data_IF_271210114801
#
_entry.id   IF_271210114801
#
_cell.length_a   1.000
_cell.length_b   1.000
_cell.length_c   1.000
_cell.angle_alpha   90.00
_cell.angle_beta   90.00
_cell.angle_gamma   90.00
#
_symmetry.space_group_name_H-M   'P 1'
#
loop_
_entity.id
_entity.type
_entity.pdbx_description
1 polymer ?
#
# COMPACT_ATOMS: atom_id res chain seq x y z
N UNK A 1 -0.89 -14.76 11.16
CA UNK A 1 -1.41 -15.12 9.81
C UNK A 1 -2.28 -14.12 8.77
N UNK A 2 -3.08 -14.30 7.78
CA UNK A 2 -3.37 -13.20 7.10
C UNK A 2 -4.61 -13.14 7.79
N UNK A 3 -5.19 -11.42 8.29
CA UNK A 3 -6.50 -11.48 8.01
C UNK A 3 -7.47 -12.18 7.79
N UNK A 4 -8.54 -12.35 8.17
CA UNK A 4 -9.60 -13.14 7.33
C UNK A 4 -10.14 -12.31 6.34
N UNK A 5 -10.66 -10.91 6.55
CA UNK A 5 -11.20 -9.57 6.23
C UNK A 5 -10.82 -9.66 4.79
N UNK A 6 -9.40 -9.29 4.99
CA UNK A 6 -8.29 -8.86 3.79
C UNK A 6 -8.18 -9.88 3.01
N UNK A 7 -8.30 -11.12 3.02
CA UNK A 7 -7.78 -12.32 2.37
C UNK A 7 -9.20 -12.04 1.33
N UNK A 8 -10.03 -12.25 1.82
CA UNK A 8 -11.50 -12.52 1.63
C UNK A 8 -11.81 -10.92 0.56
N UNK A 9 -11.46 -9.91 0.81
CA UNK A 9 -11.90 -8.85 0.30
C UNK A 9 -10.54 -8.60 -1.48
N UNK A 10 -9.20 -8.88 -0.87
CA UNK A 10 -8.18 -8.99 -2.13
C UNK A 10 -8.81 -10.37 -3.37
N UNK A 11 -8.93 -11.20 -2.42
CA UNK A 11 -10.15 -12.10 -3.39
C UNK A 11 -10.58 -11.78 -4.49
N UNK A 12 -11.96 -10.93 -3.74
CA UNK A 12 -12.77 -10.26 -4.34
C UNK A 12 -12.15 -9.39 -5.51
N UNK A 13 -11.44 -8.69 -5.36
CA UNK A 13 -10.74 -7.45 -5.74
C UNK A 13 -9.95 -8.64 -7.26
N UNK A 14 -8.76 -9.35 -6.90
CA UNK A 14 -8.16 -10.19 -7.92
C UNK A 14 -9.52 -10.97 -8.70
N UNK A 15 -10.42 -11.78 -8.61
CA UNK A 15 -11.62 -12.24 -9.28
C UNK A 15 -12.02 -11.30 -9.95
N UNK A 16 -12.52 -10.11 -9.76
CA UNK A 16 -13.10 -8.85 -10.30
C UNK A 16 -11.77 -8.57 -11.56
N UNK A 17 -10.52 -8.29 -11.32
CA UNK A 17 -9.53 -7.92 -12.30
C UNK A 17 -9.04 -9.19 -13.02
N UNK A 18 -9.01 -10.03 -12.41
CA UNK A 18 -8.96 -11.46 -13.48
C UNK A 18 -9.98 -11.39 -14.83
N UNK A 19 -11.04 -11.32 -14.45
CA UNK A 19 -12.52 -10.91 -15.32
C UNK A 19 -12.41 -10.27 -16.10
N UNK A 20 -11.49 -8.94 -16.34
CA UNK A 20 -11.15 -7.96 -16.99
C UNK A 20 -10.10 -8.18 -17.94
N UNK A 21 -9.12 -9.05 -17.40
CA UNK A 21 -8.11 -9.29 -18.34
C UNK A 21 -6.97 -8.83 -17.83
N UNK A 22 -6.98 -8.55 -16.39
CA UNK A 22 -5.75 -7.51 -15.43
C UNK A 22 -5.44 -8.48 -14.28
N UNK A 23 -4.37 -8.68 -14.12
CA UNK A 23 -3.29 -9.24 -13.26
C UNK A 23 -2.46 -8.90 -12.35
N UNK A 24 -2.04 -9.00 -10.90
CA UNK A 24 -0.76 -8.78 -10.75
C UNK A 24 -0.13 -9.80 -10.48
N UNK A 25 1.32 -9.70 -9.83
CA UNK A 25 2.18 -10.32 -9.38
C UNK A 25 2.75 -10.48 -8.17
N UNK A 26 2.65 -12.23 -7.39
CA UNK A 26 3.07 -12.53 -6.53
C UNK A 26 4.92 -12.24 -5.94
N UNK A 27 5.67 -11.79 -4.89
CA UNK A 27 6.71 -11.62 -4.36
C UNK A 27 7.09 -12.78 -4.19
N UNK A 28 8.41 -12.72 -4.25
CA UNK A 28 9.37 -14.70 -4.09
C UNK A 28 9.82 -14.09 -2.54
N UNK A 29 10.27 -15.48 -1.95
CA UNK A 29 10.62 -15.09 -0.92
C UNK A 29 11.83 -14.68 -0.46
N UNK A 30 12.66 -14.68 -1.37
CA UNK A 30 14.27 -14.02 -1.94
C UNK A 30 13.79 -12.85 -1.90
N UNK A 31 12.81 -11.79 -2.54
CA UNK A 31 12.52 -10.38 -2.60
C UNK A 31 11.93 -10.44 -1.19
N UNK A 32 10.85 -10.83 -0.75
CA UNK A 32 10.78 -10.11 0.63
C UNK A 32 11.42 -10.80 1.77
N UNK A 33 12.67 -11.56 2.23
CA UNK A 33 13.58 -11.35 3.04
C UNK A 33 14.51 -10.22 2.48
N UNK A 34 14.64 -9.70 1.51
CA UNK A 34 15.36 -8.52 0.92
C UNK A 34 15.12 -7.40 1.72
N UNK A 35 13.74 -6.75 1.95
CA UNK A 35 12.71 -6.15 2.22
C UNK A 35 12.72 -6.22 3.47
N UNK A 36 12.48 -8.14 4.25
CA UNK A 36 12.34 -7.83 5.98
C UNK A 36 13.88 -7.16 6.08
N UNK A 37 14.76 -7.67 6.21
CA UNK A 37 16.09 -7.13 5.90
C UNK A 37 16.56 -5.41 6.10
N UNK A 38 15.83 -4.74 4.77
CA UNK A 38 15.82 -3.21 5.16
C UNK A 38 14.96 -2.47 6.25
N UNK A 39 13.76 -3.13 6.78
CA UNK A 39 13.29 -2.95 7.83
C UNK A 39 13.72 -3.51 9.07
N UNK A 40 14.56 -3.91 9.08
CA UNK A 40 15.30 -4.37 10.30
C UNK A 40 14.84 -5.51 10.97
N UNK A 41 14.71 -6.52 9.93
CA UNK A 41 13.57 -7.74 10.47
C UNK A 41 11.94 -7.38 11.29
N UNK A 42 11.18 -6.26 10.85
CA UNK A 42 10.46 -5.73 11.31
C UNK A 42 9.28 -5.94 10.36
N UNK A 43 9.74 -6.54 9.33
CA UNK A 43 8.09 -7.06 8.79
C UNK A 43 7.22 -7.89 9.21
N UNK A 44 5.87 -7.39 9.77
CA UNK A 44 4.94 -8.35 10.41
C UNK A 44 4.65 -10.20 9.30
N UNK A 45 4.91 -11.41 9.87
CA UNK A 45 4.67 -12.44 9.48
C UNK A 45 3.65 -12.68 8.45
N UNK A 46 2.40 -11.67 9.19
CA UNK A 46 1.47 -11.54 7.95
C UNK A 46 1.49 -10.96 6.86
N UNK A 47 1.86 -10.10 6.38
CA UNK A 47 2.44 -9.40 5.15
C UNK A 47 2.98 -9.84 4.44
N UNK A 48 4.46 -10.49 4.76
CA UNK A 48 5.27 -11.16 4.30
C UNK A 48 4.29 -12.88 3.53
N UNK A 49 3.93 -13.20 4.36
CA UNK A 49 2.81 -14.26 3.98
C UNK A 49 1.56 -13.70 2.87
N UNK A 50 1.62 -12.68 2.89
CA UNK A 50 0.23 -11.68 2.24
C UNK A 50 1.06 -11.60 1.07
N UNK A 51 1.97 -10.61 0.67
CA UNK A 51 2.85 -10.84 -0.54
C UNK A 51 3.09 -11.55 -1.21
N UNK A 52 3.73 -13.38 -0.69
CA UNK A 52 3.97 -14.13 -1.14
C UNK A 52 2.87 -14.92 -1.64
N UNK A 53 1.80 -14.66 -1.18
CA UNK A 53 0.62 -16.21 -1.65
C UNK A 53 -0.48 -14.46 -2.83
N UNK A 54 -0.42 -13.32 -2.26
CA UNK A 54 -1.41 -12.40 -2.94
C UNK A 54 -0.85 -12.06 -4.51
N UNK A 55 -1.39 -12.48 -5.30
CA UNK A 55 -0.98 -11.75 -7.19
C UNK A 55 -1.42 -10.09 -7.34
N UNK A 56 -0.54 -9.54 -6.15
CA UNK A 56 -1.32 -8.35 -6.09
C UNK A 56 -0.22 -6.86 -6.61
N UNK A 57 1.15 -7.03 -6.61
CA UNK A 57 2.13 -6.39 -7.22
C UNK A 57 2.28 -5.61 -8.88
N UNK A 58 1.63 -4.39 -9.23
CA UNK A 58 1.80 -4.05 -10.23
C UNK A 58 0.13 -4.06 -10.76
N UNK A 59 -0.74 -4.15 -9.56
CA UNK A 59 -2.32 -4.02 -10.39
C UNK A 59 -3.11 -2.74 -9.68
N UNK A 60 -3.15 -2.23 -11.01
CA UNK A 60 -3.47 -1.02 -10.89
C UNK A 60 -5.42 -0.94 -10.24
N UNK A 61 -5.66 0.67 -9.15
CA UNK A 61 -7.07 0.39 -8.72
C UNK A 61 -6.95 2.30 -8.72
N UNK A 62 -8.85 1.72 -8.77
CA UNK A 62 -9.18 3.59 -8.66
C UNK A 62 -9.82 2.99 -6.95
N UNK A 63 -10.16 4.41 -5.89
CA UNK A 63 -10.40 4.49 -5.18
C UNK A 63 -10.80 5.96 -4.88
N UNK A 64 -12.32 5.67 -4.08
CA UNK A 64 -12.81 7.57 -3.62
C UNK A 64 -12.06 7.43 -2.45
N UNK A 65 -11.42 8.71 -2.15
CA UNK A 65 -11.12 9.83 -1.01
C UNK A 65 -12.68 8.91 -0.08
N UNK A 66 -12.09 9.50 1.13
CA UNK A 66 -13.49 8.47 2.45
C UNK A 66 -14.09 10.21 2.69
N UNK A 67 -13.64 11.07 2.41
CA UNK A 67 -13.99 12.18 2.63
C UNK A 67 -14.72 13.22 1.58
N UNK A 68 -14.82 12.60 -0.18
CA UNK A 68 -15.19 12.86 -0.96
C UNK A 68 -16.33 12.81 -1.16
N UNK A 69 -17.28 14.16 -1.40
CA UNK A 69 -18.89 14.01 -2.06
C UNK A 69 -19.30 13.62 -3.19
N UNK A 70 -17.83 14.00 -4.05
CA UNK A 70 -17.61 14.23 -5.95
C UNK A 70 -17.42 12.78 -5.92
N UNK A 71 -18.65 12.30 -7.00
CA UNK A 71 -18.37 11.21 -7.59
C UNK A 71 -17.21 10.72 -8.87
N UNK A 72 -16.38 11.81 -8.81
CA UNK A 72 -15.32 12.34 -9.96
C UNK A 72 -13.93 12.37 -8.73
N UNK A 73 -14.30 12.15 -7.46
CA UNK A 73 -12.91 12.32 -7.03
C UNK A 73 -12.02 10.68 -6.74
N UNK A 74 -11.50 10.19 -7.57
CA UNK A 74 -10.68 8.97 -7.36
C UNK A 74 -9.07 9.38 -7.47
N UNK A 75 -8.49 8.18 -6.59
CA UNK A 75 -7.49 8.39 -6.82
C UNK A 75 -6.54 6.77 -7.29
N UNK A 76 -6.28 6.85 -8.23
CA UNK A 76 -5.60 6.31 -8.94
C UNK A 76 -4.12 5.16 -8.21
N UNK A 77 -3.93 3.87 -7.80
CA UNK A 77 -3.04 3.37 -6.79
C UNK A 77 -2.56 2.17 -7.64
N UNK A 78 -1.29 2.55 -8.43
CA UNK A 78 -0.65 0.93 -8.40
C UNK A 78 0.30 0.31 -7.47
N UNK A 79 -0.28 -0.68 -7.15
CA UNK A 79 0.61 -1.64 -6.39
C UNK A 79 1.82 -1.86 -6.41
N UNK A 80 3.15 -1.53 -5.34
CA UNK A 80 4.91 -1.66 -5.51
C UNK A 80 4.51 -2.90 -5.76
N UNK A 81 5.68 -3.38 -6.58
CA UNK A 81 6.23 -4.85 -5.81
C UNK A 81 7.36 -4.30 -5.17
N UNK A 82 8.22 -5.35 -4.41
CA UNK A 82 9.45 -4.93 -3.48
C UNK A 82 10.26 -4.33 -3.84
N UNK A 83 10.69 -4.23 -5.23
CA UNK A 83 11.78 -3.40 -6.02
C UNK A 83 11.29 -1.58 -5.76
N UNK A 84 10.11 -1.67 -5.82
CA UNK A 84 9.62 0.07 -6.04
C UNK A 84 9.15 0.25 -4.77
N UNK A 85 8.74 -0.72 -3.88
CA UNK A 85 8.99 -0.38 -2.26
C UNK A 85 10.31 -0.02 -1.83
N UNK A 86 11.11 -0.75 -1.92
CA UNK A 86 13.03 -0.75 -1.66
C UNK A 86 13.15 0.97 -2.10
N UNK A 87 12.74 0.80 -3.39
CA UNK A 87 13.39 2.30 -3.92
C UNK A 87 12.98 3.48 -3.16
N UNK A 88 11.44 3.59 -2.84
CA UNK A 88 10.42 4.60 -1.80
C UNK A 88 11.47 4.95 -0.88
N UNK A 89 11.65 3.49 -0.06
CA UNK A 89 12.28 3.61 1.80
C UNK A 89 13.59 4.20 1.60
N UNK A 90 14.13 4.29 0.22
CA UNK A 90 15.69 4.87 0.23
C UNK A 90 16.02 5.72 -0.57
N UNK A 91 15.67 5.90 -1.58
CA UNK A 91 15.78 6.94 -2.92
C UNK A 91 15.24 8.43 -2.61
N UNK A 92 13.82 8.19 -2.18
CA UNK A 92 12.69 9.20 -2.17
C UNK A 92 12.13 10.06 -0.70
N UNK A 93 11.74 11.01 -0.72
CA UNK A 93 10.97 11.60 0.30
C UNK A 93 9.41 11.36 0.19
N UNK A 94 8.81 11.25 1.02
CA UNK A 94 8.97 10.88 2.33
C UNK A 94 9.28 9.38 3.00
N UNK A 95 9.86 8.71 1.87
CA UNK A 95 10.46 7.26 2.38
C UNK A 95 11.33 7.05 3.04
N UNK A 96 12.36 7.55 2.92
CA UNK A 96 13.79 7.49 3.35
C UNK A 96 13.38 8.38 4.89
N UNK A 97 12.12 8.89 5.35
CA UNK A 97 12.15 9.60 6.54
C UNK A 97 11.23 8.62 7.30
N UNK A 98 10.53 7.97 6.53
CA UNK A 98 9.29 6.88 7.30
C UNK A 98 9.92 5.64 7.47
N UNK A 99 10.66 5.05 6.76
CA UNK A 99 11.16 3.79 7.08
C UNK A 99 11.10 3.65 8.55
N UNK A 100 12.09 4.31 9.43
CA UNK A 100 12.40 4.21 10.79
C UNK A 100 11.26 4.25 11.51
N UNK A 101 10.27 5.04 11.13
CA UNK A 101 8.81 5.04 11.79
C UNK A 101 7.61 3.45 11.33
N UNK A 102 8.27 2.67 10.97
CA UNK A 102 7.88 1.91 10.76
C UNK A 102 6.24 2.01 9.66
N UNK A 103 6.42 2.76 8.63
CA UNK A 103 5.28 3.30 7.22
C UNK A 103 6.57 2.11 6.02
N UNK A 104 5.43 1.52 5.49
CA UNK A 104 5.84 1.19 4.30
C UNK A 104 4.64 1.66 3.42
N UNK A 105 5.61 1.89 2.73
CA UNK A 105 4.91 2.53 0.65
C UNK A 105 4.35 1.29 0.06
N UNK A 106 3.20 0.41 0.10
CA UNK A 106 2.64 -0.11 -0.70
C UNK A 106 1.77 -0.04 -2.00
N UNK A 107 2.01 1.51 -2.62
CA UNK A 107 1.58 1.71 -4.24
C UNK A 107 1.99 2.98 -4.23
N UNK A 108 1.93 3.40 -5.37
CA UNK A 108 2.27 4.77 -5.95
C UNK A 108 0.83 5.39 -6.16
N UNK A 109 0.48 6.98 -6.40
CA UNK A 109 -0.61 7.22 -6.89
C UNK A 109 -0.12 7.57 -8.61
N UNK A 110 -0.76 6.52 -9.31
CA UNK A 110 -0.81 6.56 -10.53
C UNK A 110 -0.74 7.86 -11.67
N UNK A 111 -0.88 8.98 -10.97
CA UNK A 111 -0.91 10.04 -11.62
C UNK A 111 0.60 11.01 -11.58
N UNK A 112 1.18 10.04 -10.48
CA UNK A 112 2.60 10.19 -10.34
C UNK A 112 2.91 12.09 -9.46
N UNK A 113 1.83 12.44 -9.14
CA UNK A 113 2.34 13.22 -7.55
C UNK A 113 3.12 13.88 -6.59
N UNK A 114 3.55 12.28 -6.58
CA UNK A 114 4.20 11.88 -5.32
C UNK A 114 4.14 11.71 -4.07
N UNK A 115 2.17 11.57 -3.92
CA UNK A 115 1.68 11.67 -2.66
C UNK A 115 1.51 9.74 -2.36
N UNK A 116 2.29 9.33 -2.49
CA UNK A 116 2.23 7.66 -2.23
C UNK A 116 1.30 7.41 -1.37
N UNK A 117 0.89 5.50 -1.40
CA UNK A 117 0.33 5.27 -0.63
C UNK A 117 1.07 4.20 0.46
N UNK A 118 0.28 4.49 1.94
CA UNK A 118 1.42 3.79 3.04
C UNK A 118 0.51 3.14 4.18
N UNK A 119 0.80 1.95 4.84
CA UNK A 119 0.14 1.35 5.48
C UNK A 119 1.73 1.40 7.08
N UNK A 120 0.78 1.62 7.76
CA UNK A 120 1.63 1.33 9.17
C UNK A 120 1.82 0.06 10.16
N UNK A 121 3.10 -0.42 10.13
CA UNK A 121 3.12 -1.95 10.67
C UNK A 121 3.05 -2.40 11.66
N UNK A 122 3.03 -0.99 12.39
CA UNK A 122 2.52 -1.75 14.19
C UNK A 122 0.88 -1.26 14.48
N UNK A 123 -0.10 -1.54 13.05
CA UNK A 123 -1.15 -1.01 13.08
C UNK A 123 -2.19 -2.56 13.05
N UNK A 124 -1.23 -3.31 13.24
CA UNK A 124 -2.10 -4.55 12.92
C UNK A 124 -2.22 -5.41 11.46
N UNK A 125 -2.97 -6.52 11.35
CA UNK A 125 -3.30 -6.91 10.40
C UNK A 125 -4.12 -6.61 9.20
N UNK A 126 -4.54 -6.01 9.55
CA UNK A 126 -5.72 -4.96 9.00
C UNK A 126 -6.17 -3.70 9.14
N UNK A 127 -4.99 -3.07 8.98
CA UNK A 127 -4.23 -1.43 8.93
C UNK A 127 -5.19 -0.41 8.07
N UNK A 128 -5.15 0.94 8.81
CA UNK A 128 -5.59 1.82 7.94
C UNK A 128 -4.78 1.90 6.97
N UNK A 129 -5.33 2.79 6.05
CA UNK A 129 -4.70 3.29 4.40
C UNK A 129 -3.92 5.22 4.33
N UNK A 130 -3.01 4.83 4.10
CA UNK A 130 -2.71 6.69 4.47
C UNK A 130 -2.10 6.97 2.63
N UNK A 131 -2.87 8.07 2.57
CA UNK A 131 -2.27 8.75 1.42
C UNK A 131 -0.91 9.68 2.12
N UNK A 132 -0.05 9.74 1.95
CA UNK A 132 1.43 10.62 2.90
C UNK A 132 1.60 11.86 1.51
N UNK A 133 2.05 12.85 1.99
CA UNK A 133 1.83 14.18 0.76
C UNK A 133 3.40 14.40 0.83
N UNK A 134 3.87 14.00 -0.10
CA UNK A 134 5.54 14.56 -0.73
C UNK A 134 6.11 15.71 -0.16
N UNK A 135 5.37 16.90 -0.13
CA UNK A 135 6.00 18.11 0.00
C UNK A 135 5.43 19.02 1.63
N UNK A 136 5.39 18.19 2.41
CA UNK A 136 5.32 18.86 3.62
C UNK A 136 6.09 19.28 4.63
N UNK A 137 6.55 18.25 4.25
CA UNK A 137 8.72 18.34 5.28
C UNK A 137 9.27 17.05 4.99
N UNK A 138 10.51 17.38 5.56
CA UNK A 138 11.75 16.01 5.77
C UNK A 138 11.55 15.58 7.27
N UNK A 139 10.45 16.01 7.73
CA UNK A 139 10.94 15.43 9.19
C UNK A 139 9.74 14.72 9.66
N UNK A 140 9.87 13.29 9.86
CA UNK A 140 8.69 12.10 9.53
C UNK A 140 7.56 12.59 11.17
N UNK A 141 7.60 13.53 12.14
CA UNK A 141 6.32 13.83 12.69
C UNK A 141 5.44 14.50 11.75
N UNK A 142 6.09 15.64 11.35
CA UNK A 142 5.15 16.36 10.33
C UNK A 142 4.95 16.10 9.58
N UNK A 143 5.53 15.32 8.67
CA UNK A 143 5.02 14.48 7.67
C UNK A 143 3.80 13.57 7.88
N UNK A 144 3.70 12.82 8.79
CA UNK A 144 2.82 11.93 9.81
C UNK A 144 1.38 12.76 10.14
N UNK A 145 1.48 14.03 10.57
CA UNK A 145 0.41 14.94 11.10
C UNK A 145 -0.29 15.47 10.09
N UNK A 146 0.29 15.09 8.97
CA UNK A 146 -0.48 15.71 7.38
C UNK A 146 -1.29 14.69 6.65
N UNK A 147 -0.58 13.70 7.18
CA UNK A 147 -1.10 12.48 6.24
C UNK A 147 -2.50 12.34 6.02
N UNK A 148 -3.10 11.90 5.19
CA UNK A 148 -4.83 11.63 4.88
C UNK A 148 -5.35 9.95 5.01
N UNK A 149 -6.03 9.91 5.55
CA UNK A 149 -6.59 8.31 5.39
C UNK A 149 -7.54 8.25 4.33
N UNK A 150 -7.35 7.57 3.50
CA UNK A 150 -8.12 6.91 2.52
C UNK A 150 -9.04 5.84 2.55
N UNK A 151 -8.30 4.71 3.66
CA UNK A 151 -9.45 3.39 3.81
C UNK A 151 -9.37 3.65 5.22
N UNK A 152 -10.65 3.15 6.19
CA UNK A 152 -10.02 3.10 7.53
C UNK A 152 -9.47 1.40 7.88
N UNK A 153 -9.12 0.81 7.08
CA UNK A 153 -9.25 -0.78 6.76
C UNK A 153 -8.23 -0.88 5.58
N UNK A 154 -7.19 -2.08 5.23
CA UNK A 154 -7.26 -2.53 4.15
C UNK A 154 -8.02 -2.90 3.26
N UNK A 155 -8.34 -3.72 4.06
CA UNK A 155 -9.92 -4.22 3.61
C UNK A 155 -11.10 -4.12 3.37
N UNK A 156 -10.93 -2.44 3.69
CA UNK A 156 -12.15 -1.72 3.18
C UNK A 156 -11.47 -1.08 1.86
N UNK A 157 -10.10 -0.67 1.83
CA UNK A 157 -9.58 -0.45 0.28
C UNK A 157 -10.29 -1.38 -0.97
N UNK A 158 -9.62 -2.21 -0.29
CA UNK A 158 -10.13 -3.79 -1.28
C UNK A 158 -11.57 -3.57 -1.82
N UNK A 159 -12.53 -3.47 -0.49
CA UNK A 159 -14.05 -3.46 -1.54
C UNK A 159 -14.34 -2.55 -1.94
N UNK A 160 -13.87 -1.09 -2.16
CA UNK A 160 -14.11 -0.14 -2.25
C UNK A 160 -13.55 0.71 -3.87
N UNK A 161 -12.20 -0.35 -3.86
CA UNK A 161 -11.67 -0.27 -5.31
C UNK A 161 -12.07 -0.70 -6.51
N UNK A 162 -12.41 0.07 -7.49
CA UNK A 162 -12.31 -0.41 -8.62
C UNK A 162 -11.40 -1.17 -9.86
N UNK A 163 -10.87 -1.52 -10.43
CA UNK A 163 -10.07 -1.96 -11.42
C UNK A 163 -10.35 -0.64 -11.94
N UNK A 164 -8.83 -0.03 -12.82
CA UNK A 164 -8.65 0.57 -13.95
C UNK A 164 -7.74 0.54 -15.51
#
# INVERSE_FOLDING_TARGET
MVNPEVKNSVQKLLERAESEGKMGERCSLNQLNDLNKLFKNKLPEWLIQFYYSTPICGLEIATKYLDSEDDQDYLDIEFLNVKGIISEATEAYPGISLIDKGYLCIGNDALGTGDQIYISLDEGENPPVYQIYHDVSEHPDEILSAKRIIANSLSELFKNAKET
#
